data_IF_139769877399
#
_entry.id   IF_139769877399
#
_cell.length_a   1.000
_cell.length_b   1.000
_cell.length_c   1.000
_cell.angle_alpha   90.00
_cell.angle_beta   90.00
_cell.angle_gamma   90.00
#
_symmetry.space_group_name_H-M   'P 1'
#
loop_
_entity.id
_entity.type
_entity.pdbx_description
1 polymer ?
#
# COMPACT_ATOMS: atom_id res chain seq x y z
N UNK A 1 49.88 -59.49 -4.54
CA UNK A 1 48.86 -60.09 -4.99
C UNK A 1 47.76 -59.94 -3.68
N UNK A 2 46.71 -59.15 -3.99
CA UNK A 2 44.96 -59.55 -3.31
C UNK A 2 44.98 -59.07 -1.94
N UNK A 3 44.82 -57.77 -1.94
CA UNK A 3 43.48 -56.77 -1.65
C UNK A 3 42.37 -57.94 -0.53
N UNK A 4 41.78 -56.94 0.10
CA UNK A 4 40.71 -56.75 0.12
C UNK A 4 40.06 -56.57 2.00
N UNK A 5 40.59 -55.19 2.57
CA UNK A 5 39.38 -54.58 3.74
C UNK A 5 37.93 -54.08 3.19
N UNK A 6 37.22 -55.11 4.27
CA UNK A 6 35.98 -54.42 4.06
C UNK A 6 35.45 -53.12 5.16
N UNK A 7 35.44 -52.46 4.81
CA UNK A 7 35.10 -51.17 5.57
C UNK A 7 33.79 -50.64 4.71
N UNK A 8 32.47 -51.12 6.09
CA UNK A 8 31.40 -50.63 5.78
C UNK A 8 30.88 -49.20 6.67
N UNK A 9 31.17 -48.34 5.81
CA UNK A 9 30.77 -46.93 6.24
C UNK A 9 29.31 -47.11 6.38
N UNK A 10 29.00 -46.99 7.41
CA UNK A 10 27.54 -46.24 8.08
C UNK A 10 27.25 -44.88 8.22
N UNK A 11 26.87 -43.81 7.09
CA UNK A 11 27.18 -42.72 7.09
C UNK A 11 25.26 -42.55 7.37
N UNK A 12 25.36 -42.29 8.91
CA UNK A 12 23.58 -41.71 8.85
C UNK A 12 24.06 -40.29 8.32
N UNK A 13 23.20 -39.63 7.35
CA UNK A 13 23.04 -38.02 7.41
C UNK A 13 21.85 -37.84 8.48
N UNK A 14 22.30 -37.60 9.45
CA UNK A 14 21.28 -36.64 10.20
C UNK A 14 21.19 -34.91 9.57
N UNK A 15 19.77 -35.05 8.99
CA UNK A 15 19.68 -33.98 8.17
C UNK A 15 18.50 -33.11 9.60
N UNK A 16 19.81 -32.18 9.59
CA UNK A 16 19.16 -31.25 11.15
C UNK A 16 18.42 -30.60 9.78
N UNK A 17 16.97 -30.57 9.45
CA UNK A 17 16.12 -29.82 9.18
C UNK A 17 16.24 -28.55 10.24
N UNK A 18 17.02 -27.50 9.61
CA UNK A 18 17.10 -26.16 9.77
C UNK A 18 16.02 -25.42 9.45
N UNK A 19 15.18 -25.60 10.40
CA UNK A 19 13.77 -24.89 10.55
C UNK A 19 14.54 -23.32 10.09
N UNK A 20 14.41 -22.80 8.78
CA UNK A 20 14.29 -21.42 8.52
C UNK A 20 13.70 -20.92 9.49
N UNK A 21 13.86 -20.58 10.24
CA UNK A 21 13.01 -19.28 11.40
C UNK A 21 12.70 -18.37 10.25
N UNK A 22 11.67 -18.14 9.55
CA UNK A 22 11.50 -17.23 8.76
C UNK A 22 11.51 -15.73 9.26
N UNK A 23 12.27 -15.02 9.17
CA UNK A 23 12.42 -14.06 9.89
C UNK A 23 10.85 -13.15 10.16
N UNK A 24 9.94 -12.74 10.79
CA UNK A 24 8.66 -12.07 10.25
C UNK A 24 9.14 -11.33 9.41
N UNK A 25 9.36 -11.21 8.27
CA UNK A 25 8.73 -10.40 7.71
C UNK A 25 8.12 -9.17 8.02
N UNK A 26 8.67 -7.79 8.31
CA UNK A 26 8.30 -7.57 8.61
C UNK A 26 6.83 -6.62 8.09
N UNK A 27 5.50 -7.09 9.06
CA UNK A 27 4.33 -7.02 7.92
C UNK A 27 3.70 -5.86 7.47
N UNK A 28 3.93 -5.33 5.87
CA UNK A 28 4.05 -4.14 5.55
C UNK A 28 2.30 -3.60 6.53
N UNK A 29 2.12 -2.40 7.14
CA UNK A 29 1.23 -2.06 7.79
C UNK A 29 0.25 -1.61 7.39
N UNK A 30 0.30 -1.21 5.97
CA UNK A 30 -0.64 -0.88 4.84
C UNK A 30 -1.30 -1.84 4.80
N UNK A 31 -1.03 -3.18 4.17
CA UNK A 31 -1.90 -4.71 4.10
C UNK A 31 -3.42 -4.14 4.53
N UNK A 32 -3.56 -4.68 3.39
CA UNK A 32 -5.24 -4.77 3.88
C UNK A 32 -6.19 -3.52 3.44
N UNK A 33 -7.79 -3.74 3.57
CA UNK A 33 -7.90 -2.95 3.26
C UNK A 33 -8.74 -1.78 3.77
N UNK A 34 -9.11 -0.58 3.49
CA UNK A 34 -9.27 0.77 3.98
C UNK A 34 -10.89 1.13 2.98
N UNK A 35 -11.22 1.66 4.39
CA UNK A 35 -12.37 2.19 3.44
C UNK A 35 -12.22 3.70 4.23
N UNK A 36 -12.86 4.61 3.82
CA UNK A 36 -13.22 6.16 3.43
C UNK A 36 -14.21 6.45 4.72
N UNK A 37 -13.34 6.94 5.80
CA UNK A 37 -14.11 7.49 6.69
C UNK A 37 -14.38 8.73 6.78
N UNK A 38 -13.17 9.79 5.54
CA UNK A 38 -13.50 11.39 5.75
C UNK A 38 -12.30 11.50 4.66
N UNK A 39 -12.90 12.93 4.10
CA UNK A 39 -11.63 12.91 2.98
C UNK A 39 -11.78 14.43 2.57
N UNK A 40 -11.12 14.97 1.95
CA UNK A 40 -11.14 16.61 1.46
C UNK A 40 -9.72 16.41 0.16
N UNK A 41 -10.44 16.92 -0.96
CA UNK A 41 -9.95 16.95 -2.56
C UNK A 41 -10.10 18.16 -2.59
N UNK A 42 -9.06 19.58 -3.04
CA UNK A 42 -8.52 20.65 -3.27
C UNK A 42 -9.83 21.38 -1.98
N UNK A 43 -9.99 21.37 -1.02
CA UNK A 43 -10.89 21.81 0.03
C UNK A 43 -12.04 21.57 -0.13
N UNK A 44 -12.77 20.64 -0.63
CA UNK A 44 -13.97 20.06 -1.20
C UNK A 44 -14.17 18.65 -0.48
N UNK A 45 -14.75 18.71 0.24
CA UNK A 45 -15.37 17.11 0.78
C UNK A 45 -15.83 16.14 -0.20
N UNK A 46 -14.96 15.07 0.04
CA UNK A 46 -15.09 14.08 -0.94
C UNK A 46 -15.98 12.72 -0.97
N UNK A 47 -16.54 13.00 0.55
CA UNK A 47 -17.49 11.75 0.69
C UNK A 47 -18.94 12.62 0.26
N UNK A 48 -19.16 13.91 0.41
CA UNK A 48 -19.87 14.41 -0.03
C UNK A 48 -20.43 14.24 -1.49
N UNK A 49 -19.15 14.52 -1.96
CA UNK A 49 -19.06 14.40 -3.81
C UNK A 49 -19.32 12.85 -4.18
N UNK A 50 -18.53 12.21 -3.25
CA UNK A 50 -18.84 10.77 -4.07
C UNK A 50 -20.67 10.55 -3.65
N UNK A 51 -21.24 10.72 -2.87
CA UNK A 51 -22.52 10.74 -2.31
C UNK A 51 -23.23 11.21 -3.68
N UNK A 52 -23.42 12.87 -3.70
CA UNK A 52 -23.83 13.24 -4.84
C UNK A 52 -23.61 12.69 -5.89
N UNK A 53 -22.89 11.40 -6.51
CA UNK A 53 -23.01 10.55 -7.44
C UNK A 53 -23.53 9.43 -7.60
N UNK A 54 -23.96 9.53 -6.09
CA UNK A 54 -24.94 7.74 -5.80
C UNK A 54 -23.25 6.92 -5.61
N UNK A 55 -22.19 7.21 -5.10
CA UNK A 55 -21.41 6.25 -5.18
C UNK A 55 -21.19 6.03 -3.32
N UNK A 56 -21.12 4.63 -2.96
CA UNK A 56 -21.26 4.06 -1.80
C UNK A 56 -20.09 4.26 -0.78
N UNK A 57 -18.66 5.33 -1.63
CA UNK A 57 -17.70 5.09 -0.91
C UNK A 57 -16.01 5.15 -1.35
N UNK A 58 -15.41 5.71 -1.29
CA UNK A 58 -13.65 5.15 -1.73
C UNK A 58 -13.27 4.16 -0.84
N UNK A 59 -12.25 2.70 -1.30
CA UNK A 59 -11.65 1.97 -0.96
C UNK A 59 -10.59 1.84 -1.65
N UNK A 60 -9.31 1.99 -0.01
CA UNK A 60 -8.20 1.42 -0.77
C UNK A 60 -7.71 0.25 -0.36
N UNK A 61 -7.15 -0.50 -1.11
CA UNK A 61 -6.26 -1.80 -0.92
C UNK A 61 -5.08 -2.26 -1.06
N UNK A 62 -4.00 -2.25 0.12
CA UNK A 62 -2.84 -2.53 -0.40
C UNK A 62 -2.38 -4.18 -0.07
N UNK A 63 -2.06 -4.64 -1.47
CA UNK A 63 -1.75 -6.24 -1.42
C UNK A 63 -0.65 -6.40 -2.11
N UNK A 64 0.43 -7.24 -2.26
CA UNK A 64 1.48 -7.55 -3.34
C UNK A 64 2.04 -6.71 -3.74
N UNK A 65 2.49 -5.50 -2.85
CA UNK A 65 2.89 -4.12 -3.39
C UNK A 65 2.64 -3.24 -4.52
N UNK A 66 1.33 -3.42 -4.41
CA UNK A 66 -0.10 -2.82 -5.19
C UNK A 66 -0.69 -2.32 -4.50
N UNK A 67 -0.87 -0.43 -4.18
CA UNK A 67 -1.83 -0.10 -4.07
C UNK A 67 -3.37 0.16 -4.78
N UNK A 68 -4.51 -0.43 -4.70
CA UNK A 68 -5.26 -0.35 -5.37
C UNK A 68 -6.83 0.39 -5.12
N UNK A 69 -7.33 1.31 -5.17
CA UNK A 69 -8.43 2.82 -5.29
C UNK A 69 -9.70 1.79 -6.13
N UNK A 70 -10.96 1.96 -5.36
CA UNK A 70 -12.04 1.59 -5.81
C UNK A 70 -13.12 2.64 -5.16
N UNK A 71 -14.14 2.64 -5.98
CA UNK A 71 -15.40 3.25 -5.42
C UNK A 71 -15.57 4.78 -6.10
N UNK A 72 -15.10 5.21 -7.01
CA UNK A 72 -15.08 6.22 -7.84
C UNK A 72 -16.09 5.96 -8.82
N UNK A 73 -17.14 5.34 -9.16
CA UNK A 73 -18.05 4.94 -9.96
C UNK A 73 -17.69 4.45 -11.42
N UNK A 74 -16.52 3.71 -11.37
CA UNK A 74 -15.58 3.43 -12.46
C UNK A 74 -15.08 2.14 -12.25
N UNK A 75 -14.00 2.22 -13.28
CA UNK A 75 -12.64 0.66 -12.93
C UNK A 75 -11.79 1.54 -11.89
N UNK A 76 -11.12 0.16 -11.48
CA UNK A 76 -10.07 0.47 -10.40
C UNK A 76 -8.78 0.81 -11.02
N UNK A 77 -8.12 1.95 -9.94
CA UNK A 77 -7.51 2.70 -10.46
C UNK A 77 -5.90 1.78 -9.63
N UNK A 78 -4.64 1.45 -10.18
CA UNK A 78 -3.48 0.59 -9.56
C UNK A 78 -2.60 1.42 -9.47
N UNK A 79 -1.57 1.11 -8.09
CA UNK A 79 -0.32 2.04 -8.24
C UNK A 79 0.48 0.80 -8.16
N UNK A 80 1.67 0.48 -8.58
CA UNK A 80 2.91 -0.03 -7.34
C UNK A 80 3.32 1.30 -6.18
N UNK A 81 3.33 0.55 -4.97
CA UNK A 81 3.83 1.45 -3.70
C UNK A 81 4.97 0.58 -3.31
N UNK A 82 5.77 1.41 -2.43
CA UNK A 82 6.53 1.63 -1.35
C UNK A 82 6.13 2.30 -0.23
N UNK A 83 6.71 1.96 0.97
CA UNK A 83 6.90 3.43 2.04
C UNK A 83 8.32 3.48 2.45
N UNK A 84 8.70 4.54 2.75
CA UNK A 84 9.86 4.79 3.73
C UNK A 84 8.86 5.35 4.99
N UNK A 85 9.25 4.12 5.77
CA UNK A 85 9.23 4.56 7.40
C UNK A 85 9.77 5.63 8.12
N UNK A 86 11.09 5.71 7.65
CA UNK A 86 12.33 7.19 7.86
C UNK A 86 11.85 8.44 7.57
N UNK A 87 11.30 8.58 6.98
CA UNK A 87 10.99 9.76 6.39
C UNK A 87 9.92 10.91 7.23
N UNK A 88 10.20 12.05 7.67
CA UNK A 88 9.43 12.82 8.34
C UNK A 88 9.12 13.78 7.69
N UNK A 89 7.65 13.95 7.17
CA UNK A 89 6.39 12.92 7.59
C UNK A 89 6.74 11.54 6.68
N UNK A 90 5.66 10.90 7.22
CA UNK A 90 6.50 9.13 6.58
C UNK A 90 5.93 9.11 5.09
N UNK A 91 6.69 8.78 4.36
CA UNK A 91 6.67 8.85 2.62
C UNK A 91 6.07 7.58 2.60
N UNK A 92 5.48 7.91 1.07
CA UNK A 92 4.44 6.53 0.33
C UNK A 92 4.82 6.91 -1.53
N UNK A 93 5.84 5.86 -2.06
CA UNK A 93 6.16 6.57 -3.54
C UNK A 93 5.20 5.52 -4.16
N UNK A 94 4.48 6.02 -4.82
CA UNK A 94 3.59 5.53 -5.97
C UNK A 94 4.36 5.06 -7.27
N UNK A 95 3.88 4.61 -8.21
CA UNK A 95 3.95 4.00 -9.31
C UNK A 95 2.47 3.91 -10.40
N UNK A 96 2.06 4.79 -11.13
CA UNK A 96 1.16 4.36 -11.80
C UNK A 96 1.26 3.29 -12.91
N UNK A 97 0.62 1.97 -12.59
CA UNK A 97 0.24 1.27 -13.04
C UNK A 97 -0.98 0.83 -14.05
N UNK A 98 -1.83 1.37 -13.80
CA UNK A 98 -3.49 1.16 -14.54
C UNK A 98 -4.34 1.93 -14.12
N UNK A 99 -4.71 3.34 -14.62
CA UNK A 99 -5.51 4.47 -14.03
C UNK A 99 -6.23 4.63 -14.88
N UNK A 100 -6.64 3.38 -16.31
CA UNK A 100 -7.53 3.26 -17.22
C UNK A 100 -7.64 4.54 -17.97
N UNK A 101 -6.19 4.96 -18.88
CA UNK A 101 -5.68 5.76 -19.41
C UNK A 101 -6.28 7.29 -19.05
N UNK A 102 -6.22 7.68 -17.48
CA UNK A 102 -6.37 8.94 -17.00
C UNK A 102 -5.53 9.36 -16.85
N UNK A 103 -4.14 8.83 -16.43
CA UNK A 103 -2.97 9.04 -16.39
C UNK A 103 -1.81 8.36 -17.02
N UNK A 104 -0.79 8.56 -17.65
CA UNK A 104 0.02 7.48 -18.59
C UNK A 104 0.76 6.39 -17.64
N UNK A 105 0.86 5.07 -17.78
CA UNK A 105 1.39 4.29 -16.46
C UNK A 105 2.81 4.83 -16.64
N UNK A 106 3.83 4.35 -15.46
CA UNK A 106 4.95 4.63 -14.88
C UNK A 106 5.33 5.83 -14.33
N UNK A 107 4.41 6.47 -14.17
CA UNK A 107 4.65 8.14 -14.14
C UNK A 107 4.62 7.79 -12.35
N UNK A 108 5.80 8.50 -11.35
CA UNK A 108 6.30 8.52 -10.36
C UNK A 108 5.26 9.27 -9.47
N UNK A 109 5.41 9.39 -8.24
CA UNK A 109 4.35 10.71 -7.04
C UNK A 109 4.76 10.26 -6.19
N UNK A 110 4.92 10.81 -5.04
CA UNK A 110 5.26 10.71 -3.42
C UNK A 110 4.06 11.18 -2.67
N UNK A 111 3.39 10.70 -1.87
CA UNK A 111 2.97 11.24 -0.97
C UNK A 111 3.35 10.98 0.29
N UNK A 112 2.78 11.29 1.47
CA UNK A 112 2.50 11.20 2.56
C UNK A 112 1.45 10.16 3.61
N UNK A 113 1.65 9.44 4.64
CA UNK A 113 0.63 8.74 5.29
C UNK A 113 1.06 8.76 7.11
N UNK A 114 0.30 8.47 7.33
CA UNK A 114 0.48 8.55 9.09
C UNK A 114 -0.68 7.01 9.29
N UNK A 115 -0.46 6.13 10.32
CA UNK A 115 -0.63 5.28 10.73
C UNK A 115 -1.14 5.46 12.15
N UNK A 116 -2.19 5.29 12.64
CA UNK A 116 -2.51 5.14 13.97
C UNK A 116 -3.65 3.94 14.52
N UNK A 117 -3.28 2.99 14.53
CA UNK A 117 -4.37 1.68 15.02
C UNK A 117 -4.49 1.35 13.61
N UNK A 118 -6.12 1.48 13.84
CA UNK A 118 -6.94 1.31 12.36
C UNK A 118 -7.34 2.11 11.84
N UNK A 119 -6.53 3.17 12.33
CA UNK A 119 -6.34 4.43 11.21
C UNK A 119 -5.38 5.17 10.34
N UNK A 120 -5.73 5.02 9.08
CA UNK A 120 -4.69 5.91 8.13
C UNK A 120 -5.26 7.25 7.18
N UNK A 121 -4.04 8.02 8.10
CA UNK A 121 -3.87 9.24 7.22
C UNK A 121 -3.49 9.35 5.96
N UNK A 122 -3.98 9.50 4.79
CA UNK A 122 -2.94 9.17 3.82
C UNK A 122 -3.28 10.64 2.91
N UNK A 123 -2.00 11.58 2.87
CA UNK A 123 -2.57 12.30 1.57
C UNK A 123 -1.40 12.04 0.41
N UNK A 124 -2.04 12.39 -0.74
CA UNK A 124 -1.58 12.03 -1.90
C UNK A 124 -1.70 13.28 -3.12
N UNK A 125 -0.68 13.74 -4.33
CA UNK A 125 -0.69 14.43 -5.14
C UNK A 125 -2.21 13.95 -5.76
N UNK A 126 -2.80 15.01 -6.50
CA UNK A 126 -4.01 14.56 -7.34
C UNK A 126 -3.03 14.12 -8.67
N UNK A 127 -1.92 14.93 -9.36
CA UNK A 127 -1.58 14.12 -10.57
C UNK A 127 0.16 14.19 -10.54
N UNK A 128 1.05 13.14 -10.88
CA UNK A 128 2.54 12.83 -10.88
C UNK A 128 3.42 14.37 -10.98
N UNK A 129 2.60 14.96 -11.71
CA UNK A 129 3.56 16.79 -11.74
C UNK A 129 3.40 17.27 -10.74
N UNK A 130 2.32 16.89 -9.45
CA UNK A 130 1.91 18.30 -8.58
C UNK A 130 3.00 18.03 -7.80
N UNK A 131 3.33 18.86 -6.64
CA UNK A 131 4.39 18.62 -5.56
C UNK A 131 3.99 17.74 -4.63
N UNK A 132 4.86 17.11 -4.42
CA UNK A 132 5.01 15.94 -3.04
C UNK A 132 4.14 17.00 -1.30
N UNK A 133 3.27 16.48 -0.69
CA UNK A 133 2.93 17.13 -0.18
C UNK A 133 3.71 16.92 1.37
N UNK A 134 3.90 17.72 2.37
CA UNK A 134 4.92 18.16 3.34
C UNK A 134 3.89 18.24 4.84
N UNK A 135 2.35 18.01 4.39
CA UNK A 135 1.71 18.22 5.53
C UNK A 135 -0.02 17.35 5.33
N UNK A 136 -0.88 17.45 6.47
CA UNK A 136 -2.02 16.69 5.98
C UNK A 136 -2.61 17.54 5.85
N UNK A 137 -2.36 18.43 4.60
CA UNK A 137 -4.26 19.14 4.41
C UNK A 137 -4.75 19.25 3.22
N UNK A 138 -5.05 19.40 2.43
CA UNK A 138 -5.86 19.74 1.10
C UNK A 138 -6.22 20.91 0.81
N UNK A 139 -6.05 22.06 1.23
CA UNK A 139 -7.47 23.12 1.24
C UNK A 139 -7.43 23.55 -0.36
N UNK A 140 -8.05 24.50 -0.78
CA UNK A 140 -8.58 24.63 -2.53
C UNK A 140 -7.24 25.56 -2.91
N UNK A 141 -6.70 24.69 -4.48
CA UNK A 141 -5.74 24.87 -4.87
C UNK A 141 -4.98 24.65 -4.40
N UNK A 142 -4.52 23.41 -3.51
CA UNK A 142 -3.42 22.51 -3.18
C UNK A 142 -2.83 21.65 -4.14
N UNK A 143 -3.99 21.06 -5.13
CA UNK A 143 -3.80 20.05 -6.10
C UNK A 143 -3.29 18.50 -5.25
N UNK A 144 -3.89 18.46 -4.21
CA UNK A 144 -3.82 17.46 -3.54
C UNK A 144 -5.23 16.69 -2.53
N UNK A 145 -4.94 15.70 -2.40
CA UNK A 145 -6.24 14.82 -1.77
C UNK A 145 -6.04 14.22 -0.28
N UNK A 146 -6.39 14.28 0.71
CA UNK A 146 -6.24 14.29 2.11
C UNK A 146 -7.15 13.44 2.19
N UNK A 147 -7.35 12.17 2.49
CA UNK A 147 -7.76 10.90 2.95
C UNK A 147 -7.37 9.94 4.32
N UNK A 148 -8.77 10.29 4.79
CA UNK A 148 -8.44 9.68 6.16
C UNK A 148 -9.53 8.19 6.10
N UNK A 149 -8.68 6.75 6.51
CA UNK A 149 -9.28 5.90 5.63
C UNK A 149 -9.19 4.71 7.15
N UNK A 150 -10.35 4.15 6.99
CA UNK A 150 -10.47 2.80 8.58
C UNK A 150 -10.17 1.52 7.83
N UNK A 151 -9.20 0.61 8.78
CA UNK A 151 -9.45 -0.98 8.58
C UNK A 151 -10.66 -1.39 8.10
N UNK A 152 -10.98 -2.13 7.36
CA UNK A 152 -11.93 -2.78 7.25
C UNK A 152 -11.84 -3.49 8.27
N UNK A 153 -12.70 -4.17 9.35
CA UNK A 153 -13.18 -5.26 10.14
C UNK A 153 -13.13 -6.54 9.03
N UNK A 154 -12.21 -7.54 9.29
CA UNK A 154 -12.39 -8.90 8.68
C UNK A 154 -13.75 -9.36 9.51
N UNK A 155 -14.45 -9.46 8.65
CA UNK A 155 -16.02 -10.60 8.87
C UNK A 155 -15.70 -11.98 9.12
N UNK A 156 -15.19 -12.17 10.24
CA UNK A 156 -15.19 -13.68 10.70
C UNK A 156 -16.09 -14.23 10.24
#
# INVERSE_FOLDING_TARGET
MKSRIAVTLALCFVAAVTCVAEEPSLKDPLLGTWILSEGETNGKDLKEALKAQGLDGLKVKFADGVMSMTGFGGPEFKYKYSSDPTAKPTEIHLTTEDTQGKVPQGLKMTGIYQLEGDVLKLCLPNKPADGKPTEFTAPSGSNRSLLTLKRQAETQ
#
